data_IF_844025346942
#
_entry.id   IF_844025346942
#
_cell.length_a   1.000
_cell.length_b   1.000
_cell.length_c   1.000
_cell.angle_alpha   90.00
_cell.angle_beta   90.00
_cell.angle_gamma   90.00
#
_symmetry.space_group_name_H-M   'P 1'
#
loop_
_entity.id
_entity.type
_entity.pdbx_description
1 polymer ?
#
# COMPACT_ATOMS: atom_id res chain seq x y z
N UNK A 1 -63.08 -47.05 4.47
CA UNK A 1 -62.52 -45.88 5.46
C UNK A 1 -62.38 -46.80 7.23
N UNK A 2 -61.47 -48.18 7.28
CA UNK A 2 -60.70 -48.54 8.28
C UNK A 2 -59.27 -49.03 8.39
N UNK A 3 -59.17 -49.11 7.40
CA UNK A 3 -57.54 -49.32 6.85
C UNK A 3 -56.29 -47.39 7.18
N UNK A 4 -57.21 -46.86 7.22
CA UNK A 4 -56.46 -45.34 7.54
C UNK A 4 -56.08 -44.99 9.13
N UNK A 5 -56.75 -45.89 9.87
CA UNK A 5 -56.40 -45.55 11.44
C UNK A 5 -55.66 -46.56 12.25
N UNK A 6 -55.04 -47.42 11.66
CA UNK A 6 -54.06 -48.59 11.82
C UNK A 6 -52.75 -47.92 12.42
N UNK A 7 -52.07 -47.16 11.82
CA UNK A 7 -50.46 -46.60 11.34
C UNK A 7 -50.43 -45.36 12.28
N UNK A 8 -51.42 -44.83 12.76
CA UNK A 8 -51.32 -43.46 13.56
C UNK A 8 -51.44 -44.17 15.29
N UNK A 9 -50.91 -45.39 15.84
CA UNK A 9 -50.63 -45.58 16.95
C UNK A 9 -49.28 -46.44 17.27
N UNK A 10 -48.36 -45.43 17.79
CA UNK A 10 -47.30 -46.40 18.35
C UNK A 10 -46.33 -45.25 18.55
N UNK A 11 -45.76 -44.32 19.32
CA UNK A 11 -44.67 -44.02 19.55
C UNK A 11 -45.07 -42.48 20.67
N UNK A 12 -45.74 -42.28 21.64
CA UNK A 12 -45.32 -41.49 22.62
C UNK A 12 -43.80 -41.27 23.00
N UNK A 13 -42.92 -40.25 22.85
CA UNK A 13 -42.16 -40.01 23.53
C UNK A 13 -41.29 -39.02 23.26
N UNK A 14 -40.87 -37.46 23.37
CA UNK A 14 -39.59 -36.93 22.93
C UNK A 14 -40.09 -35.44 23.30
N UNK A 15 -40.22 -34.55 23.97
CA UNK A 15 -40.66 -33.08 23.97
C UNK A 15 -38.82 -32.63 23.89
N UNK A 16 -38.75 -31.92 23.38
CA UNK A 16 -37.66 -31.28 23.82
C UNK A 16 -36.35 -31.43 22.75
N UNK A 17 -35.41 -31.04 21.81
CA UNK A 17 -34.32 -31.27 21.02
C UNK A 17 -34.48 -30.25 19.58
N UNK A 18 -34.39 -28.84 20.31
CA UNK A 18 -33.46 -28.18 19.28
C UNK A 18 -32.18 -29.39 18.65
N UNK A 19 -32.38 -29.17 17.29
CA UNK A 19 -30.97 -30.04 16.72
C UNK A 19 -30.17 -29.38 17.30
N UNK A 20 -28.70 -29.60 18.54
CA UNK A 20 -27.92 -29.09 18.67
C UNK A 20 -27.11 -29.18 17.21
N UNK A 21 -26.41 -27.51 16.96
CA UNK A 21 -25.84 -27.06 16.30
C UNK A 21 -24.67 -28.36 16.08
N UNK A 22 -25.04 -29.11 14.68
CA UNK A 22 -23.53 -29.46 14.31
C UNK A 22 -22.31 -28.34 14.24
N UNK A 23 -21.25 -28.47 15.22
CA UNK A 23 -20.87 -27.72 14.78
C UNK A 23 -19.44 -28.24 13.62
N UNK A 24 -19.87 -27.95 12.37
CA UNK A 24 -19.24 -28.66 11.42
C UNK A 24 -17.82 -28.06 11.54
N UNK A 25 -17.40 -28.73 11.70
CA UNK A 25 -15.84 -28.57 12.06
C UNK A 25 -14.72 -28.94 10.78
N UNK A 26 -15.06 -28.21 9.58
CA UNK A 26 -14.68 -27.55 8.40
C UNK A 26 -14.90 -26.28 7.96
N UNK A 27 -15.97 -25.44 8.38
CA UNK A 27 -16.22 -24.16 8.13
C UNK A 27 -14.97 -23.18 8.02
N UNK A 28 -14.94 -22.37 6.89
CA UNK A 28 -14.05 -21.55 6.90
C UNK A 28 -14.47 -20.39 8.20
N UNK A 29 -13.23 -20.14 8.47
CA UNK A 29 -13.02 -18.77 9.57
C UNK A 29 -13.45 -17.59 9.07
N UNK A 30 -13.66 -16.10 9.08
CA UNK A 30 -13.71 -14.90 8.41
C UNK A 30 -12.49 -14.46 8.70
N UNK A 31 -11.91 -14.85 10.34
CA UNK A 31 -10.13 -14.70 10.33
C UNK A 31 -9.06 -15.09 9.56
N UNK A 32 -9.94 -15.55 9.01
CA UNK A 32 -8.19 -15.67 7.67
C UNK A 32 -7.29 -14.19 7.03
N UNK A 33 -6.71 -14.64 7.39
CA UNK A 33 -5.30 -13.00 6.40
C UNK A 33 -4.51 -14.15 5.90
N UNK A 34 -4.51 -13.04 5.01
CA UNK A 34 -2.88 -13.48 3.87
C UNK A 34 -1.92 -12.38 4.13
N UNK A 35 -1.09 -12.72 4.58
CA UNK A 35 0.70 -12.05 4.79
C UNK A 35 1.24 -12.07 3.67
N UNK A 36 1.11 -10.59 2.96
CA UNK A 36 1.81 -10.43 1.34
C UNK A 36 3.16 -9.66 2.37
N UNK A 37 4.25 -10.39 1.54
CA UNK A 37 6.03 -10.04 1.67
C UNK A 37 6.01 -7.95 0.79
N UNK A 38 6.71 -7.40 1.63
CA UNK A 38 7.35 -6.05 0.69
C UNK A 38 7.30 -6.34 -0.59
N UNK A 39 8.27 -7.35 -1.18
CA UNK A 39 9.18 -7.93 -2.44
C UNK A 39 7.65 -7.97 -3.08
N UNK A 40 6.73 -9.31 -2.85
CA UNK A 40 5.52 -9.77 -3.51
C UNK A 40 4.87 -8.40 -4.35
N UNK A 41 4.57 -7.10 -2.80
CA UNK A 41 3.64 -6.54 -3.09
C UNK A 41 4.17 -5.52 -4.26
N UNK A 42 5.75 -5.08 -3.98
CA UNK A 42 6.43 -4.30 -5.17
C UNK A 42 6.46 -4.98 -6.65
N UNK A 43 6.41 -6.19 -6.94
CA UNK A 43 6.39 -6.63 -7.97
C UNK A 43 5.02 -7.03 -8.48
N UNK A 44 4.37 -6.99 -7.78
CA UNK A 44 2.87 -6.88 -8.30
C UNK A 44 1.96 -5.64 -9.27
N UNK A 45 2.74 -3.98 -8.01
CA UNK A 45 2.42 -2.99 -8.54
C UNK A 45 3.42 -2.41 -9.72
N UNK A 46 4.96 -3.02 -9.88
CA UNK A 46 5.42 -2.94 -10.78
C UNK A 46 4.73 -3.55 -12.18
N UNK A 47 4.50 -4.98 -12.33
CA UNK A 47 4.07 -5.50 -13.39
C UNK A 47 2.95 -4.76 -13.27
N UNK A 48 1.80 -4.88 -12.77
CA UNK A 48 0.35 -4.05 -12.90
C UNK A 48 0.63 -3.03 -13.54
N UNK A 49 1.65 -2.21 -13.24
CA UNK A 49 1.88 -0.60 -13.91
C UNK A 49 2.19 -0.84 -15.49
N UNK A 50 3.14 -1.63 -15.45
CA UNK A 50 3.89 -1.96 -17.08
C UNK A 50 2.66 -2.53 -17.97
N UNK A 51 1.45 -3.74 -17.37
CA UNK A 51 0.51 -3.79 -18.32
C UNK A 51 -0.39 -3.09 -18.51
N UNK A 52 -0.64 -2.04 -18.07
CA UNK A 52 -1.85 -0.75 -18.40
C UNK A 52 -1.80 -0.29 -20.10
N UNK A 53 -2.99 -0.65 -20.79
CA UNK A 53 -4.32 -0.55 -20.50
C UNK A 53 -4.52 -1.96 -20.20
N UNK A 54 -3.89 -3.07 -20.40
CA UNK A 54 -4.36 -4.56 -20.45
C UNK A 54 -4.39 -4.96 -19.36
N UNK A 55 -4.93 -5.93 -18.79
CA UNK A 55 -5.15 -6.85 -17.57
C UNK A 55 -3.85 -7.90 -17.55
N UNK A 56 -2.84 -7.65 -16.81
CA UNK A 56 -1.52 -8.58 -16.19
C UNK A 56 -2.18 -9.87 -15.47
N UNK A 57 -1.68 -10.98 -15.41
CA UNK A 57 -1.74 -11.65 -14.26
C UNK A 57 -0.45 -12.48 -13.63
N UNK A 58 -0.32 -13.08 -12.61
CA UNK A 58 1.17 -13.39 -12.19
C UNK A 58 0.46 -14.91 -11.11
N UNK A 59 1.43 -15.60 -10.64
CA UNK A 59 1.36 -16.67 -9.50
C UNK A 59 1.97 -15.88 -8.54
N UNK A 60 0.97 -16.45 -7.31
CA UNK A 60 1.57 -16.23 -6.09
C UNK A 60 2.59 -17.61 -5.48
N UNK A 61 3.58 -17.77 -4.91
CA UNK A 61 4.20 -18.20 -4.34
C UNK A 61 4.95 -17.73 -2.93
N UNK A 62 4.38 -18.87 -2.02
CA UNK A 62 4.46 -19.33 -0.77
C UNK A 62 4.18 -20.21 0.17
N UNK A 63 3.79 -19.97 1.37
CA UNK A 63 3.05 -21.36 1.90
C UNK A 63 2.23 -21.05 3.14
N UNK A 64 1.12 -22.39 3.05
CA UNK A 64 0.54 -22.15 3.67
C UNK A 64 0.64 -22.65 5.18
N UNK A 65 0.41 -22.32 6.66
CA UNK A 65 0.76 -22.14 7.57
C UNK A 65 0.06 -22.58 9.10
N UNK A 66 -0.92 -22.41 8.78
CA UNK A 66 -2.28 -22.70 9.16
C UNK A 66 -3.46 -22.42 8.55
N UNK A 67 -4.68 -22.79 9.13
CA UNK A 67 -5.66 -23.13 8.51
C UNK A 67 -6.19 -21.06 8.34
N UNK A 68 -5.92 -20.83 8.95
CA UNK A 68 -6.10 -18.84 9.20
C UNK A 68 -4.86 -18.42 8.98
N UNK A 69 -3.68 -18.56 7.80
CA UNK A 69 -2.75 -17.85 7.33
C UNK A 69 -2.15 -18.36 6.24
N UNK A 70 -2.12 -17.81 5.72
CA UNK A 70 -2.07 -17.55 3.95
C UNK A 70 -0.47 -16.67 4.06
N UNK A 71 0.83 -17.08 3.93
CA UNK A 71 1.88 -16.05 3.43
C UNK A 71 2.41 -15.77 2.33
N UNK A 72 2.48 -15.55 1.73
CA UNK A 72 2.83 -14.97 0.17
C UNK A 72 3.98 -14.46 0.19
N UNK A 73 5.24 -14.95 -0.18
CA UNK A 73 6.41 -14.81 0.04
C UNK A 73 7.20 -14.09 -1.19
N UNK A 74 6.63 -14.66 -2.34
CA UNK A 74 7.25 -13.99 -3.47
C UNK A 74 5.92 -13.85 -4.81
N UNK A 75 6.41 -13.31 -5.93
CA UNK A 75 5.33 -13.58 -6.85
C UNK A 75 6.19 -13.62 -8.60
N UNK A 76 5.68 -14.18 -9.42
CA UNK A 76 6.24 -13.73 -10.57
C UNK A 76 5.05 -13.35 -11.76
N UNK A 77 5.37 -12.77 -12.95
CA UNK A 77 4.52 -12.37 -13.93
C UNK A 77 4.15 -13.88 -14.73
N UNK A 78 3.13 -14.41 -15.41
CA UNK A 78 2.84 -15.05 -16.70
C UNK A 78 3.16 -14.09 -17.57
N UNK A 79 3.56 -14.84 -18.44
CA UNK A 79 3.65 -14.45 -19.92
C UNK A 79 2.68 -14.16 -20.59
N UNK A 80 1.75 -12.63 -21.31
CA UNK A 80 0.75 -13.32 -21.40
C UNK A 80 0.52 -13.33 -23.06
N UNK A 81 -0.65 -14.53 -23.00
CA UNK A 81 -1.28 -14.40 -24.20
C UNK A 81 -2.66 -13.99 -24.66
N UNK A 82 -2.45 -12.93 -25.49
CA UNK A 82 -3.71 -11.91 -25.67
C UNK A 82 -4.52 -12.04 -26.12
N UNK A 83 -5.67 -11.87 -26.02
CA UNK A 83 -7.31 -11.60 -26.12
C UNK A 83 -7.41 -10.30 -25.27
N UNK A 84 -8.08 -8.53 -25.82
CA UNK A 84 -7.82 -8.08 -24.94
C UNK A 84 -8.69 -7.37 -23.91
N UNK A 85 -9.68 -8.46 -23.51
CA UNK A 85 -10.41 -8.83 -22.19
C UNK A 85 -9.77 -9.85 -21.65
N UNK A 86 -9.70 -10.92 -21.44
CA UNK A 86 -8.89 -12.07 -20.65
C UNK A 86 -7.70 -12.96 -20.77
N UNK A 87 -7.36 -13.06 -19.47
CA UNK A 87 -6.03 -13.72 -19.37
C UNK A 87 -6.22 -14.79 -19.59
N UNK A 88 -6.09 -15.57 -20.93
CA UNK A 88 -5.96 -17.04 -21.38
C UNK A 88 -4.74 -18.20 -20.73
N UNK A 89 -5.64 -18.79 -20.34
CA UNK A 89 -4.43 -20.40 -19.89
C UNK A 89 -2.87 -19.99 -19.12
N UNK A 90 -2.91 -20.23 -17.96
CA UNK A 90 -1.86 -20.27 -17.27
C UNK A 90 -1.04 -21.40 -18.45
N UNK A 91 0.03 -21.26 -18.81
CA UNK A 91 0.93 -22.05 -19.55
C UNK A 91 1.96 -23.07 -18.56
N UNK A 92 1.30 -24.34 -18.75
CA UNK A 92 2.35 -25.55 -17.41
C UNK A 92 3.42 -25.71 -17.83
N UNK A 93 3.95 -25.15 -18.91
CA UNK A 93 5.19 -25.69 -19.35
C UNK A 93 6.00 -24.60 -19.06
N UNK A 94 5.30 -22.70 -19.17
CA UNK A 94 6.14 -22.05 -18.32
C UNK A 94 6.55 -22.21 -17.08
N UNK A 95 5.39 -22.60 -16.60
CA UNK A 95 5.43 -22.68 -14.86
C UNK A 95 6.14 -23.87 -14.12
N UNK A 96 6.37 -25.22 -14.98
CA UNK A 96 7.13 -26.03 -14.47
C UNK A 96 8.58 -25.63 -14.34
N UNK A 97 9.00 -24.66 -15.57
CA UNK A 97 10.28 -24.71 -15.92
C UNK A 97 10.56 -23.64 -15.20
N UNK A 98 10.12 -22.68 -14.20
CA UNK A 98 10.14 -21.18 -13.52
C UNK A 98 10.32 -21.94 -12.57
N UNK A 99 9.19 -23.12 -11.64
CA UNK A 99 9.42 -23.25 -10.49
C UNK A 99 10.78 -24.70 -10.27
N UNK A 100 10.91 -25.09 -11.48
CA UNK A 100 12.53 -25.80 -11.33
C UNK A 100 13.38 -24.65 -11.15
N UNK A 101 13.42 -23.58 -12.31
CA UNK A 101 14.82 -22.68 -12.09
C UNK A 101 14.57 -22.08 -10.35
N UNK A 102 13.29 -21.83 -9.86
CA UNK A 102 13.13 -21.04 -8.49
C UNK A 102 13.99 -22.02 -7.18
N UNK A 103 13.63 -23.26 -7.36
CA UNK A 103 14.27 -24.69 -6.58
C UNK A 103 15.55 -24.51 -6.55
N UNK A 104 16.18 -24.25 -8.05
CA UNK A 104 17.30 -23.99 -7.91
C UNK A 104 18.24 -23.21 -7.56
N UNK A 105 17.54 -21.94 -7.26
CA UNK A 105 17.94 -20.76 -6.73
C UNK A 105 17.99 -21.18 -4.65
N UNK A 106 17.33 -21.67 -4.65
CA UNK A 106 16.99 -21.97 -3.41
C UNK A 106 15.90 -21.26 -2.38
N UNK A 107 14.86 -21.51 -4.06
CA UNK A 107 13.54 -20.65 -3.45
C UNK A 107 12.50 -21.90 -3.80
N UNK A 108 12.17 -23.39 -2.32
CA UNK A 108 11.22 -24.24 -2.83
C UNK A 108 9.73 -24.12 -2.48
N UNK A 109 9.00 -22.69 -2.64
CA UNK A 109 8.02 -22.37 -2.08
C UNK A 109 6.84 -23.12 -2.88
N UNK A 110 5.70 -23.07 -2.45
CA UNK A 110 4.32 -23.77 -3.29
C UNK A 110 4.02 -22.10 -3.93
N UNK A 111 2.88 -22.57 -5.17
CA UNK A 111 1.90 -22.00 -5.43
C UNK A 111 0.68 -21.77 -4.69
N UNK A 112 0.45 -20.56 -4.09
CA UNK A 112 -0.75 -20.26 -3.08
C UNK A 112 -1.50 -19.87 -3.25
N UNK A 113 -1.26 -19.28 -4.45
CA UNK A 113 -2.30 -18.43 -5.50
C UNK A 113 -2.18 -17.74 -6.67
N UNK A 114 -2.77 -16.92 -7.32
CA UNK A 114 -2.68 -16.30 -8.12
C UNK A 114 -2.79 -14.31 -8.17
N UNK A 115 -2.80 -13.97 -8.82
CA UNK A 115 -2.74 -12.19 -8.68
C UNK A 115 -2.99 -11.53 -10.12
N UNK A 116 -3.60 -10.91 -10.46
CA UNK A 116 -3.85 -10.16 -11.50
C UNK A 116 -4.44 -8.65 -11.19
N UNK A 117 -4.98 -7.63 -12.27
CA UNK A 117 -4.59 -6.61 -12.01
C UNK A 117 -6.06 -6.25 -12.91
N UNK A 118 -6.33 -5.14 -12.38
CA UNK A 118 -7.63 -4.16 -13.03
C UNK A 118 -7.25 -2.76 -12.89
N UNK A 119 -6.73 -2.17 -13.72
CA UNK A 119 -6.62 -1.18 -14.29
C UNK A 119 -7.77 -0.18 -14.14
N UNK A 120 -7.83 0.56 -13.39
CA UNK A 120 -9.12 1.74 -12.97
C UNK A 120 -10.46 1.04 -12.82
N UNK A 121 -10.74 -0.40 -12.96
CA UNK A 121 -12.16 -0.24 -12.28
C UNK A 121 -12.19 -1.12 -10.75
N UNK A 122 -11.07 -0.96 -10.00
CA UNK A 122 -11.23 -1.40 -8.48
C UNK A 122 -11.21 -2.96 -8.51
N UNK A 123 -11.11 -3.22 -6.98
CA UNK A 123 -11.08 -4.77 -7.15
C UNK A 123 -11.96 -5.74 -6.76
N UNK A 124 -12.71 -6.15 -7.73
CA UNK A 124 -13.63 -7.31 -8.34
C UNK A 124 -13.39 -8.18 -9.04
N UNK A 125 -14.02 -9.49 -8.44
CA UNK A 125 -13.42 -11.02 -9.88
C UNK A 125 -14.63 -11.34 -10.73
N UNK A 126 -14.46 -10.79 -11.82
CA UNK A 126 -15.26 -11.05 -13.20
C UNK A 126 -15.82 -12.56 -13.50
N UNK A 127 -16.97 -13.05 -13.69
CA UNK A 127 -17.28 -14.58 -14.36
C UNK A 127 -15.62 -15.09 -15.05
N UNK A 128 -15.19 -14.42 -15.93
CA UNK A 128 -13.76 -15.15 -16.57
C UNK A 128 -12.71 -15.46 -15.11
N UNK A 129 -12.57 -14.37 -14.44
CA UNK A 129 -11.72 -14.87 -13.38
C UNK A 129 -12.74 -15.97 -12.07
N UNK A 130 -13.76 -15.68 -11.75
CA UNK A 130 -14.38 -16.41 -11.10
C UNK A 130 -14.02 -18.11 -11.55
N UNK A 131 -14.32 -18.06 -13.15
CA UNK A 131 -13.70 -19.83 -13.63
C UNK A 131 -12.44 -20.08 -13.43
N UNK A 132 -11.62 -19.30 -13.68
CA UNK A 132 -10.07 -18.90 -13.99
C UNK A 132 -9.56 -19.82 -12.04
N UNK A 133 -10.80 -18.77 -11.48
CA UNK A 133 -10.15 -18.71 -9.64
C UNK A 133 -11.40 -20.33 -9.34
N UNK A 134 -11.84 -21.11 -9.88
CA UNK A 134 -12.39 -22.51 -9.50
C UNK A 134 -11.43 -23.38 -9.96
N UNK A 135 -10.54 -23.18 -11.07
CA UNK A 135 -9.65 -23.90 -11.78
C UNK A 135 -8.65 -24.21 -10.88
N UNK A 136 -8.22 -22.97 -10.19
CA UNK A 136 -6.83 -23.13 -8.94
C UNK A 136 -7.99 -24.09 -7.88
N UNK A 137 -8.84 -23.68 -7.28
CA UNK A 137 -9.38 -24.15 -6.37
C UNK A 137 -9.43 -25.83 -6.38
N UNK A 138 -9.65 -26.43 -7.30
CA UNK A 138 -9.67 -28.15 -7.97
C UNK A 138 -8.34 -27.96 -7.44
N UNK A 139 -6.83 -27.74 -7.63
CA UNK A 139 -5.80 -28.00 -7.07
C UNK A 139 -5.39 -27.66 -6.18
N UNK A 140 -5.65 -26.84 -5.54
CA UNK A 140 -5.87 -26.49 -3.96
C UNK A 140 -6.97 -25.43 -3.47
N UNK A 141 -7.68 -26.03 -2.25
CA UNK A 141 -9.06 -25.47 -2.28
C UNK A 141 -8.41 -24.15 -1.20
N UNK A 142 -7.35 -23.88 -0.78
CA UNK A 142 -7.04 -22.61 -0.12
C UNK A 142 -6.13 -21.82 -0.96
N UNK A 143 -6.40 -21.72 -2.61
CA UNK A 143 -5.77 -20.90 -3.47
C UNK A 143 -6.56 -19.47 -3.00
N UNK A 144 -5.86 -18.25 -3.29
CA UNK A 144 -6.28 -17.02 -3.13
C UNK A 144 -5.99 -16.06 -4.25
N UNK A 145 -7.43 -15.52 -4.66
CA UNK A 145 -6.97 -14.43 -5.66
C UNK A 145 -7.26 -13.63 -5.49
N UNK A 146 -6.13 -12.48 -5.67
CA UNK A 146 -5.46 -11.27 -5.46
C UNK A 146 -5.74 -10.23 -6.54
N UNK A 147 -6.37 -9.22 -6.40
CA UNK A 147 -6.98 -8.43 -7.22
C UNK A 147 -5.99 -7.03 -7.29
N UNK A 148 -5.53 -6.20 -7.67
CA UNK A 148 -5.05 -5.24 -7.64
C UNK A 148 -5.23 -4.22 -9.00
N UNK A 149 -5.77 -2.74 -8.04
CA UNK A 149 -5.57 -1.72 -9.45
C UNK A 149 -4.58 -1.00 -9.49
N UNK A 150 -3.36 -0.71 -10.53
CA UNK A 150 -2.46 0.33 -10.27
C UNK A 150 -2.68 1.37 -10.61
N UNK A 151 -3.75 1.79 -11.02
CA UNK A 151 -3.89 3.62 -11.57
C UNK A 151 -5.21 3.70 -10.53
N UNK A 152 -5.59 3.51 -9.44
CA UNK A 152 -6.46 3.85 -8.39
C UNK A 152 -5.49 3.93 -7.29
N UNK A 153 -4.41 3.17 -7.55
CA UNK A 153 -3.34 3.52 -6.55
C UNK A 153 -2.37 4.49 -6.42
N UNK A 154 -2.64 4.97 -5.25
CA UNK A 154 -1.84 6.33 -5.35
C UNK A 154 -0.42 6.45 -4.20
N UNK A 155 -0.03 7.01 -4.11
CA UNK A 155 1.11 7.81 -2.66
C UNK A 155 0.27 7.67 -1.51
N UNK A 156 0.44 6.93 -0.86
CA UNK A 156 -0.66 6.66 0.51
C UNK A 156 -1.52 5.70 0.92
N UNK A 157 -2.12 4.94 -0.47
CA UNK A 157 -3.32 4.19 -0.70
C UNK A 157 -2.71 2.98 -1.66
N UNK A 158 -2.65 1.58 -1.28
CA UNK A 158 -2.77 0.82 -2.51
C UNK A 158 -4.07 0.13 -2.24
N UNK A 159 -4.77 0.05 -3.65
CA UNK A 159 -6.15 -0.50 -3.91
C UNK A 159 -5.49 -1.86 -3.97
N UNK A 160 -5.64 -2.69 -3.28
CA UNK A 160 -5.65 -4.01 -2.65
C UNK A 160 -6.67 -4.63 -2.47
N UNK A 161 -7.39 -5.85 -3.22
CA UNK A 161 -8.18 -7.04 -1.98
C UNK A 161 -7.64 -8.75 -2.41
N UNK A 162 -7.90 -9.45 -1.45
CA UNK A 162 -7.94 -10.64 -1.87
C UNK A 162 -9.17 -11.64 -1.84
N UNK A 163 -9.54 -12.38 -2.41
CA UNK A 163 -10.83 -13.17 -2.51
C UNK A 163 -10.70 -14.18 -2.70
N UNK A 164 -11.82 -15.24 -2.31
CA UNK A 164 -11.97 -16.58 -2.62
C UNK A 164 -13.15 -17.04 -2.61
N UNK A 165 -13.49 -18.06 -3.58
CA UNK A 165 -14.85 -18.14 -4.26
C UNK A 165 -16.03 -19.24 -2.73
N UNK A 166 -17.56 -18.95 -3.13
CA UNK A 166 -18.31 -19.44 -2.31
C UNK A 166 -18.66 -20.53 -2.41
N UNK A 167 -18.43 -21.80 -2.05
CA UNK A 167 -19.16 -23.04 -2.76
C UNK A 167 -21.16 -22.87 -3.31
N UNK A 168 -21.44 -22.81 -4.26
CA UNK A 168 -22.66 -22.46 -4.45
C UNK A 168 -23.94 -23.45 -3.84
N UNK A 169 -23.14 -24.45 -3.37
CA UNK A 169 -23.96 -25.61 -2.89
C UNK A 169 -24.42 -25.18 -1.38
N UNK A 170 -23.58 -24.49 -0.63
CA UNK A 170 -24.11 -24.43 0.47
C UNK A 170 -25.03 -22.44 0.22
N UNK A 171 -24.68 -22.07 -0.76
CA UNK A 171 -25.47 -21.07 -0.22
C UNK A 171 -27.01 -21.43 -0.73
N UNK A 172 -27.02 -22.61 -1.85
CA UNK A 172 -28.58 -23.11 -1.94
C UNK A 172 -29.05 -24.23 -0.78
N UNK A 173 -28.17 -24.01 0.13
CA UNK A 173 -28.77 -24.91 1.82
C UNK A 173 -29.11 -23.87 2.81
N UNK A 174 -29.09 -21.95 2.52
CA UNK A 174 -28.83 -21.27 3.30
C UNK A 174 -28.31 -21.34 4.23
N UNK A 175 -27.06 -22.10 4.86
CA UNK A 175 -26.12 -22.13 5.41
C UNK A 175 -24.97 -20.62 5.35
N UNK A 176 -24.98 -20.34 6.33
CA UNK A 176 -23.89 -19.30 6.10
C UNK A 176 -22.41 -19.54 5.43
N UNK A 177 -21.93 -19.38 4.49
CA UNK A 177 -20.68 -20.22 4.27
C UNK A 177 -19.14 -19.88 5.23
N UNK A 178 -19.45 -19.21 5.92
CA UNK A 178 -18.27 -18.38 6.63
C UNK A 178 -18.86 -18.84 8.64
N UNK A 179 -17.70 -19.14 9.01
CA UNK A 179 -18.10 -18.90 10.59
C UNK A 179 -17.61 -17.38 11.29
N UNK A 180 -17.85 -17.14 12.02
CA UNK A 180 -17.93 -15.74 11.82
C UNK A 180 -17.21 -16.14 13.65
N UNK A 181 -15.98 -16.21 14.23
CA UNK A 181 -15.42 -15.80 15.06
C UNK A 181 -15.17 -14.56 15.05
N UNK A 182 -14.58 -13.65 14.84
CA UNK A 182 -14.03 -12.22 14.60
C UNK A 182 -14.43 -11.13 13.97
N UNK A 183 -14.40 -10.10 14.77
CA UNK A 183 -14.57 -8.54 13.96
C UNK A 183 -13.72 -8.35 12.91
N UNK A 184 -12.81 -9.02 12.50
CA UNK A 184 -11.82 -8.56 11.74
C UNK A 184 -12.06 -8.91 9.89
N UNK A 185 -13.01 -9.52 9.84
CA UNK A 185 -13.77 -9.17 8.39
C UNK A 185 -15.06 -8.60 8.02
N UNK A 186 -15.05 -7.66 9.36
CA UNK A 186 -15.91 -6.24 8.88
C UNK A 186 -15.40 -5.03 9.40
N UNK A 187 -14.38 -5.23 9.54
CA UNK A 187 -13.74 -3.91 9.52
C UNK A 187 -13.40 -2.84 7.89
N UNK A 188 -13.64 -3.65 6.82
CA UNK A 188 -13.58 -3.10 5.88
C UNK A 188 -14.68 -3.00 5.37
N UNK A 189 -15.22 -1.67 4.65
CA UNK A 189 -16.62 -1.82 3.96
C UNK A 189 -16.09 -2.28 2.57
N UNK A 190 -17.07 -2.98 2.27
CA UNK A 190 -16.54 -3.11 0.83
C UNK A 190 -17.18 -1.91 -0.14
N UNK A 191 -16.52 -1.66 -1.19
CA UNK A 191 -16.53 -0.98 -2.13
C UNK A 191 -18.36 -1.67 -2.97
N UNK A 192 -18.78 -0.34 -3.38
CA UNK A 192 -20.10 -0.71 -4.32
C UNK A 192 -19.99 -1.39 -5.24
N UNK A 193 -19.07 -1.40 -6.12
CA UNK A 193 -18.93 -2.16 -7.28
C UNK A 193 -18.79 -3.27 -6.73
N UNK A 194 -17.62 -3.53 -6.41
CA UNK A 194 -17.89 -4.69 -5.53
C UNK A 194 -19.04 -5.52 -5.48
N UNK A 195 -19.57 -5.09 -4.52
CA UNK A 195 -21.41 -5.65 -4.13
C UNK A 195 -21.71 -5.82 -5.11
N UNK A 196 -22.21 -5.15 -6.00
CA UNK A 196 -22.95 -5.54 -8.03
C UNK A 196 -22.27 -6.60 -8.29
N UNK A 197 -21.31 -6.62 -8.22
CA UNK A 197 -20.41 -8.05 -8.94
C UNK A 197 -20.71 -8.94 -8.32
N UNK A 198 -20.91 -9.07 -7.46
CA UNK A 198 -21.39 -10.44 -6.41
C UNK A 198 -20.27 -10.76 -5.37
N UNK A 199 -19.70 -9.68 -4.71
CA UNK A 199 -19.42 -10.13 -3.34
C UNK A 199 -20.60 -10.45 -2.22
N UNK A 200 -19.85 -11.23 -1.15
CA UNK A 200 -20.56 -12.23 -0.14
C UNK A 200 -22.03 -12.87 -1.15
N UNK A 201 -21.76 -12.98 -2.50
CA UNK A 201 -22.69 -14.38 -3.10
C UNK A 201 -22.28 -15.32 -3.27
N UNK A 202 -21.13 -14.76 -4.25
CA UNK A 202 -19.94 -16.15 -5.19
C UNK A 202 -18.54 -16.19 -4.91
N UNK A 203 -18.40 -14.69 -3.68
CA UNK A 203 -16.91 -15.07 -3.56
C UNK A 203 -16.80 -13.70 -2.27
N UNK A 204 -16.02 -13.94 -1.26
CA UNK A 204 -16.20 -13.31 -0.28
C UNK A 204 -14.51 -12.61 0.04
N UNK A 205 -14.02 -11.56 1.04
CA UNK A 205 -13.07 -10.97 0.80
C UNK A 205 -12.19 -11.33 2.28
N UNK A 206 -10.93 -11.48 1.98
CA UNK A 206 -9.95 -11.63 2.64
C UNK A 206 -9.13 -11.12 3.58
N UNK A 207 -9.05 -11.24 4.68
CA UNK A 207 -7.82 -9.35 4.92
C UNK A 207 -6.82 -9.65 4.68
N UNK A 208 -6.04 -8.74 3.79
CA UNK A 208 -4.83 -8.68 3.76
C UNK A 208 -3.91 -8.01 5.31
N UNK A 209 -2.70 -8.50 5.30
CA UNK A 209 -2.13 -7.90 6.58
C UNK A 209 -0.30 -7.79 5.36
N UNK A 210 0.38 -6.54 5.79
CA UNK A 210 1.78 -6.42 5.24
C UNK A 210 2.62 -7.23 6.55
N UNK A 211 3.51 -8.34 5.95
CA UNK A 211 4.62 -8.67 6.82
C UNK A 211 6.05 -7.85 6.47
N UNK A 212 6.60 -7.43 7.36
CA UNK A 212 8.28 -6.35 6.98
C UNK A 212 8.85 -6.43 8.32
N UNK A 213 10.00 -7.69 7.86
CA UNK A 213 11.30 -7.24 8.74
C UNK A 213 11.50 -5.91 9.00
N UNK A 214 12.62 -5.60 10.24
CA UNK A 214 13.31 -4.62 10.30
C UNK A 214 14.33 -4.41 9.40
N UNK A 215 15.06 -5.50 8.53
CA UNK A 215 16.22 -5.31 7.47
C UNK A 215 15.53 -4.66 6.42
N UNK A 216 14.12 -4.97 5.75
CA UNK A 216 13.42 -4.61 5.11
C UNK A 216 13.32 -3.08 4.70
N UNK A 217 12.84 -2.88 6.85
CA UNK A 217 12.33 -1.45 7.15
C UNK A 217 13.38 -0.49 6.91
N UNK A 218 14.30 -1.10 7.52
CA UNK A 218 15.82 -0.37 7.60
C UNK A 218 16.35 -0.09 5.86
N UNK A 219 16.19 -0.85 5.23
CA UNK A 219 16.69 -0.96 3.53
C UNK A 219 15.54 0.54 2.72
N UNK A 220 14.26 0.24 2.99
CA UNK A 220 13.36 1.29 2.45
C UNK A 220 13.43 2.41 3.12
N UNK A 221 13.66 2.53 4.59
CA UNK A 221 13.80 4.06 4.89
C UNK A 221 15.06 4.59 4.55
N UNK A 222 16.08 3.66 3.97
CA UNK A 222 17.33 4.21 3.35
C UNK A 222 17.32 4.67 2.27
N UNK A 223 16.01 4.56 1.18
CA UNK A 223 15.76 4.92 -0.24
C UNK A 223 15.34 6.40 0.28
N UNK A 224 14.62 6.87 0.43
CA UNK A 224 14.29 7.94 1.14
C UNK A 224 14.76 9.32 1.74
N UNK A 225 16.54 8.53 2.35
CA UNK A 225 17.20 9.57 2.37
C UNK A 225 17.73 10.29 1.26
N UNK A 226 18.10 11.41 1.74
CA UNK A 226 18.81 12.72 0.48
C UNK A 226 20.51 12.35 0.76
N UNK A 227 20.73 12.47 -0.14
CA UNK A 227 22.46 12.46 -0.37
C UNK A 227 22.84 13.92 0.69
N UNK A 228 23.64 13.72 1.57
CA UNK A 228 23.85 14.10 2.58
C UNK A 228 24.85 15.51 2.11
N UNK A 229 25.73 15.28 1.10
CA UNK A 229 26.49 16.09 0.40
C UNK A 229 26.23 16.91 -0.42
N UNK A 230 24.67 17.08 -1.08
CA UNK A 230 24.11 17.81 -1.55
C UNK A 230 23.64 19.18 -0.42
N UNK A 231 23.53 19.03 0.76
CA UNK A 231 23.91 19.89 1.47
C UNK A 231 24.98 20.90 1.97
N UNK A 232 25.99 20.11 1.44
CA UNK A 232 27.39 21.26 1.77
C UNK A 232 28.03 21.27 0.83
N UNK A 233 27.20 21.18 -0.98
CA UNK A 233 27.46 21.85 -1.91
C UNK A 233 27.24 23.44 -1.80
N UNK A 234 28.12 24.37 -3.06
CA UNK A 234 27.51 25.57 -2.51
C UNK A 234 27.14 26.00 -3.86
N UNK A 235 25.95 26.91 -3.86
CA UNK A 235 25.47 26.71 -5.25
C UNK A 235 26.42 28.56 -6.16
N UNK A 236 26.20 28.82 -7.17
CA UNK A 236 26.46 29.59 -7.24
C UNK A 236 25.97 30.86 -6.98
N UNK A 237 26.64 31.68 -6.41
CA UNK A 237 26.01 33.41 -5.67
C UNK A 237 25.33 33.94 -6.61
N UNK A 238 26.06 33.95 -7.89
CA UNK A 238 25.23 34.94 -8.76
C UNK A 238 23.80 34.18 -9.12
N UNK A 239 23.97 32.93 -9.65
CA UNK A 239 22.34 32.37 -9.76
C UNK A 239 21.56 32.70 -8.72
N UNK A 240 22.21 32.45 -7.29
CA UNK A 240 21.32 33.05 -6.09
C UNK A 240 21.01 34.84 -6.40
N UNK A 241 22.39 35.48 -6.14
CA UNK A 241 21.58 36.63 -6.13
C UNK A 241 20.45 37.07 -7.40
N UNK A 242 20.77 36.58 -8.58
CA UNK A 242 19.17 36.44 -9.91
C UNK A 242 18.45 36.58 -9.12
N UNK A 243 18.24 34.65 -8.42
CA UNK A 243 17.10 34.26 -7.79
C UNK A 243 16.07 34.95 -7.19
N UNK A 244 17.09 35.32 -5.85
CA UNK A 244 16.29 36.27 -4.86
C UNK A 244 15.90 38.04 -5.14
N UNK A 245 16.62 38.23 -6.56
CA UNK A 245 16.41 39.36 -6.57
C UNK A 245 15.04 39.26 -7.36
N UNK A 246 14.93 38.20 -8.56
CA UNK A 246 13.71 37.93 -8.76
C UNK A 246 12.41 37.73 -7.78
N UNK A 247 12.47 37.07 -6.89
CA UNK A 247 11.44 36.43 -5.82
C UNK A 247 10.89 38.00 -5.12
N UNK A 248 11.93 38.57 -4.92
CA UNK A 248 11.82 40.19 -4.21
C UNK A 248 11.00 40.90 -4.99
N UNK A 249 11.29 41.10 -6.29
CA UNK A 249 10.22 41.66 -7.31
C UNK A 249 9.05 41.33 -7.54
N UNK A 250 9.01 39.85 -7.49
CA UNK A 250 8.00 39.38 -7.16
C UNK A 250 6.36 39.44 -5.84
N UNK A 251 7.41 39.61 -4.95
CA UNK A 251 6.54 39.83 -3.75
C UNK A 251 6.47 41.45 -3.58
N UNK A 252 6.97 42.28 -4.60
CA UNK A 252 6.48 43.75 -4.10
C UNK A 252 5.43 43.99 -5.20
N UNK A 253 5.36 42.81 -6.47
CA UNK A 253 3.97 42.38 -7.27
C UNK A 253 2.69 42.06 -6.56
N UNK A 254 3.21 41.47 -5.59
CA UNK A 254 2.10 40.23 -4.71
C UNK A 254 1.58 41.62 -3.85
N UNK A 255 2.52 42.54 -2.94
CA UNK A 255 1.91 43.73 -2.18
C UNK A 255 0.98 43.96 -2.93
N UNK A 256 1.59 44.92 -3.88
CA UNK A 256 0.45 45.82 -4.81
C UNK A 256 -0.84 45.67 -4.92
N UNK A 257 -0.85 43.90 -5.71
CA UNK A 257 -2.11 43.09 -5.65
C UNK A 257 -2.55 42.90 -4.21
N UNK A 258 -2.00 42.60 -3.05
CA UNK A 258 -2.89 42.33 -1.92
C UNK A 258 -3.40 44.06 -1.12
N UNK A 259 -2.29 45.19 -1.52
CA UNK A 259 -2.92 46.42 -1.18
C UNK A 259 -4.42 47.04 -1.93
N UNK A 260 -4.53 46.42 -3.25
CA UNK A 260 -5.74 46.82 -3.96
C UNK A 260 -7.23 45.81 -3.70
N UNK A 261 -6.00 44.41 -2.88
CA UNK A 261 -7.18 43.69 -2.45
C UNK A 261 -7.85 44.22 -1.18
N UNK A 262 -7.18 44.41 -0.40
CA UNK A 262 -7.72 44.79 0.88
C UNK A 262 -8.62 46.11 0.66
N UNK A 263 -8.24 47.18 0.03
CA UNK A 263 -9.33 48.62 -0.05
C UNK A 263 -10.11 48.05 -0.91
N UNK A 264 -10.50 46.83 -2.00
CA UNK A 264 -12.05 46.18 -2.75
C UNK A 264 -12.57 45.56 -1.42
N UNK A 265 -11.90 44.88 -0.20
CA UNK A 265 -12.28 44.43 0.86
C UNK A 265 -13.29 45.20 1.77
N UNK A 266 -12.72 46.37 1.78
CA UNK A 266 -13.59 47.43 2.50
C UNK A 266 -14.67 47.81 1.92
N UNK A 267 -15.11 47.71 0.36
CA UNK A 267 -16.56 48.35 0.02
C UNK A 267 -16.98 47.24 -0.49
N UNK A 268 -17.14 45.53 -0.40
CA UNK A 268 -17.62 44.35 -0.24
C UNK A 268 -18.40 43.74 0.96
N UNK A 269 -19.61 43.62 0.80
CA UNK A 269 -20.21 42.46 1.69
C UNK A 269 -19.54 41.63 1.91
N UNK A 270 -19.68 40.78 3.06
CA UNK A 270 -19.02 39.43 3.23
C UNK A 270 -19.49 38.14 2.58
N UNK A 271 -21.08 37.98 1.72
CA UNK A 271 -21.35 36.69 0.51
C UNK A 271 -20.94 37.15 -0.92
N UNK A 272 -20.77 38.40 -1.46
CA UNK A 272 -19.86 38.85 -1.65
C UNK A 272 -18.61 38.78 -2.33
N UNK A 273 -17.71 38.84 -1.46
CA UNK A 273 -16.53 38.58 -0.89
C UNK A 273 -15.91 36.90 -0.91
N UNK A 274 -16.81 36.44 -0.94
CA UNK A 274 -16.56 34.61 -1.25
C UNK A 274 -16.58 34.38 -2.48
N UNK A 275 -17.64 35.11 -3.01
CA UNK A 275 -18.14 34.63 -4.78
C UNK A 275 -16.90 35.54 -5.90
N UNK A 276 -16.49 36.48 -5.51
CA UNK A 276 -15.67 38.21 -6.14
C UNK A 276 -14.57 37.49 -6.20
N UNK A 277 -13.88 36.36 -5.50
CA UNK A 277 -12.16 36.47 -5.22
C UNK A 277 -12.40 34.45 -6.30
N UNK A 278 -13.05 33.78 -6.64
CA UNK A 278 -13.33 32.38 -7.03
C UNK A 278 -12.84 32.51 -8.39
N UNK A 279 -11.68 31.65 -8.56
CA UNK A 279 -11.00 31.79 -9.51
C UNK A 279 -9.91 32.80 -9.96
N UNK A 280 -9.77 33.51 -9.22
CA UNK A 280 -8.29 34.66 -9.05
C UNK A 280 -7.46 34.23 -8.04
N UNK A 281 -5.98 34.65 -8.54
CA UNK A 281 -4.78 34.69 -7.69
C UNK A 281 -5.27 35.19 -6.11
N UNK A 282 -4.68 34.42 -5.25
CA UNK A 282 -4.82 34.41 -3.72
C UNK A 282 -3.47 35.31 -3.50
N UNK A 283 -3.67 37.02 -3.66
CA UNK A 283 -1.98 37.48 -3.03
C UNK A 283 -1.74 37.31 -1.97
N UNK A 284 -2.35 37.44 -1.09
CA UNK A 284 -2.12 36.75 0.68
C UNK A 284 -0.82 35.37 0.53
N UNK A 285 -2.39 34.55 -0.04
CA UNK A 285 -1.40 32.68 0.34
C UNK A 285 0.14 33.06 -0.53
N UNK A 286 -0.09 33.96 -1.80
CA UNK A 286 1.60 33.88 -2.21
C UNK A 286 2.51 34.34 -1.63
N UNK A 287 1.42 35.43 -1.51
CA UNK A 287 2.89 36.34 -0.40
C UNK A 287 3.80 35.84 0.55
N UNK A 288 2.67 35.04 1.34
CA UNK A 288 3.30 33.87 2.72
C UNK A 288 4.16 32.56 2.31
N UNK A 289 3.32 32.02 0.76
CA UNK A 289 4.23 31.04 0.18
C UNK A 289 6.27 31.66 -0.30
N UNK A 290 5.76 32.56 -1.38
CA UNK A 290 7.25 33.16 -1.80
C UNK A 290 7.81 33.90 -0.08
N UNK A 291 7.22 34.07 0.60
CA UNK A 291 8.12 34.55 1.66
C UNK A 291 8.73 33.34 2.49
N UNK A 292 7.86 32.47 2.76
CA UNK A 292 8.81 31.68 3.30
C UNK A 292 9.60 30.76 2.33
N UNK A 293 9.55 30.26 0.92
CA UNK A 293 10.43 29.88 0.24
C UNK A 293 11.93 30.76 0.17
N UNK A 294 11.45 32.13 0.10
CA UNK A 294 12.77 32.75 0.25
C UNK A 294 13.48 33.28 1.70
N UNK A 295 12.62 32.76 3.05
CA UNK A 295 13.57 32.83 4.35
C UNK A 295 14.04 31.32 4.17
N UNK A 296 13.69 30.42 4.08
CA UNK A 296 14.26 28.96 3.77
C UNK A 296 15.36 28.96 3.26
N UNK A 297 15.20 29.27 2.18
CA UNK A 297 16.34 29.37 0.75
C UNK A 297 17.93 30.27 1.25
N UNK A 298 17.39 31.31 1.45
CA UNK A 298 18.42 32.40 2.62
C UNK A 298 19.11 31.71 3.82
N UNK A 299 18.25 31.49 4.92
CA UNK A 299 18.68 30.56 5.93
C UNK A 299 19.46 29.26 5.69
N UNK A 300 19.06 28.72 4.62
CA UNK A 300 19.69 27.52 4.62
C UNK A 300 21.41 27.73 3.60
N UNK A 301 21.40 29.09 2.68
CA UNK A 301 22.80 29.20 1.87
C UNK A 301 23.43 30.27 3.16
N UNK A 302 23.00 31.09 3.91
CA UNK A 302 23.84 31.43 4.80
C UNK A 302 25.17 30.45 6.12
N UNK A 303 23.31 29.59 6.28
CA UNK A 303 23.75 28.35 6.98
C UNK A 303 25.23 27.43 6.26
N UNK A 304 24.86 27.46 4.92
CA UNK A 304 25.85 26.14 4.52
C UNK A 304 27.46 26.90 4.24
N UNK A 305 27.12 28.49 4.24
CA UNK A 305 28.06 29.65 4.09
C UNK A 305 29.52 29.20 5.14
N UNK A 306 28.56 29.53 6.40
CA UNK A 306 28.87 29.57 7.83
C UNK A 306 30.03 28.19 8.02
N UNK A 307 29.04 26.85 7.95
CA UNK A 307 29.19 25.88 8.09
C UNK A 307 30.99 25.44 7.37
N UNK A 308 30.91 25.72 6.13
CA UNK A 308 31.86 25.25 5.04
C UNK A 308 33.13 26.19 5.48
N UNK A 309 32.81 27.57 6.03
CA UNK A 309 33.99 28.48 6.60
C UNK A 309 34.84 27.82 7.78
N UNK A 310 33.96 27.21 8.82
CA UNK A 310 34.52 26.74 9.95
C UNK A 310 34.91 25.69 9.88
N UNK A 311 34.42 24.86 8.61
CA UNK A 311 35.05 23.43 8.14
C UNK A 311 36.02 23.45 7.16
N UNK A 312 36.50 24.71 6.71
CA UNK A 312 37.93 24.53 5.77
C UNK A 312 38.64 25.22 6.23
N UNK A 313 38.71 26.10 7.29
CA UNK A 313 39.39 26.80 7.33
C UNK A 313 39.93 26.05 8.89
N UNK A 314 41.45 25.99 8.50
CA UNK A 314 42.71 25.08 9.38
C UNK A 314 42.28 25.87 10.92
N UNK A 315 41.82 25.24 11.93
CA UNK A 315 41.97 25.92 13.17
C UNK A 315 43.70 26.22 13.51
N UNK A 316 43.86 27.82 13.68
CA UNK A 316 44.78 28.25 14.11
C UNK A 316 45.10 27.82 15.31
N UNK A 317 46.23 26.33 14.97
CA UNK A 317 46.59 26.18 16.46
C UNK A 317 47.30 27.47 16.88
N UNK A 318 47.03 27.71 18.37
CA UNK A 318 47.20 28.83 18.87
C UNK A 318 48.91 29.56 19.15
N UNK A 319 48.94 30.46 18.60
CA UNK A 319 50.62 31.23 18.66
C UNK A 319 50.24 30.45 20.58
N UNK A 320 50.90 29.14 20.87
CA UNK A 320 51.91 28.92 22.02
C UNK A 320 53.16 29.57 21.94
N UNK A 321 52.80 30.98 22.66
CA UNK A 321 53.90 31.39 23.36
C UNK A 321 54.86 30.75 23.80
N UNK A 322 55.88 30.28 23.59
CA UNK A 322 57.17 29.68 23.83
C UNK A 322 56.93 29.62 25.67
N UNK A 323 56.10 28.92 25.90
CA UNK A 323 56.71 28.55 27.67
C UNK A 323 56.08 27.34 28.05
N UNK A 324 56.22 26.50 27.21
CA UNK A 324 55.89 24.92 28.03
C UNK A 324 56.88 24.85 29.04
N UNK A 325 56.19 24.33 29.96
CA UNK A 325 55.98 24.24 31.38
C UNK A 325 55.71 22.79 31.44
N UNK A 326 56.32 21.65 31.40
CA UNK A 326 55.93 20.17 31.64
C UNK A 326 54.74 19.71 32.38
N UNK A 327 53.78 19.59 32.63
CA UNK A 327 53.27 18.83 33.41
C UNK A 327 52.30 17.87 32.68
N UNK A 328 52.32 16.66 32.73
CA UNK A 328 52.01 15.18 32.16
C UNK A 328 50.16 15.33 32.90
N UNK A 329 49.45 14.98 32.29
CA UNK A 329 48.23 14.27 32.99
C UNK A 329 47.67 13.15 31.93
N UNK A 330 47.88 12.06 31.82
CA UNK A 330 47.62 10.59 31.79
C UNK A 330 46.02 10.63 30.76
N UNK A 331 46.23 10.13 29.59
CA UNK A 331 44.69 10.24 29.15
C UNK A 331 43.91 8.64 30.04
N UNK A 332 42.99 8.76 30.96
CA UNK A 332 42.23 7.66 31.02
C UNK A 332 41.63 6.89 29.91
N UNK A 333 41.39 6.14 28.86
CA UNK A 333 40.59 5.56 28.05
C UNK A 333 39.51 4.37 29.06
N UNK A 334 38.11 5.29 29.15
CA UNK A 334 37.27 4.29 29.55
C UNK A 334 37.10 3.46 28.61
N UNK A 335 37.28 2.00 28.73
CA UNK A 335 36.94 0.81 28.25
C UNK A 335 35.73 0.61 29.01
N UNK A 336 34.17 0.34 28.46
CA UNK A 336 33.07 -0.40 28.59
C UNK A 336 32.26 -1.00 27.59
N UNK A 337 33.15 -2.27 27.88
CA UNK A 337 31.90 -3.32 27.69
C UNK A 337 30.81 -3.87 26.44
#
# INVERSE_FOLDING_TARGET
MERFRSLLGGGGMGLGGAAHGTDNTNLIDNSETVYISSLALLKMLRHGRAGVPMEVMGLMLGEFVDDFTVKVMDVFAMPQSGTGVSVEAVDPVFQTKMMDMLRQTGRPESVVGWYHSHPGFGCWLSSVDINTQQSFEQLNPRAVAVVIDPIQSVKGKVVIDAFRLINPQLLMLGQEPRQSTSNLGHLNKPSIQALIHGLNRHYYSIGINYRKTALEENMLMNLHKHVWTEALEMDDFRHEGCKNKDRLQQLVSLADGYEKRVKEETELTKDQLKTRYVGKLDPKKHLEDVGQELIEDNIVSVSRQMIDKEATMPRKEGQAGSKGQVNGEQMDVEEEL
#
